data_IF_340352411190
#
_entry.id   IF_340352411190
#
_cell.length_a   1.000
_cell.length_b   1.000
_cell.length_c   1.000
_cell.angle_alpha   90.00
_cell.angle_beta   90.00
_cell.angle_gamma   90.00
#
_symmetry.space_group_name_H-M   'P 1'
#
loop_
_entity.id
_entity.type
_entity.pdbx_description
1 polymer ?
#
# COMPACT_ATOMS: atom_id res chain seq x y z
N UNK A 1 13.89 2.28 11.51
CA UNK A 1 14.52 1.55 12.49
C UNK A 1 13.38 1.12 13.09
N UNK A 2 11.90 1.08 13.06
CA UNK A 2 10.99 0.79 13.50
C UNK A 2 10.25 -0.58 13.50
N UNK A 3 10.83 -1.30 11.80
CA UNK A 3 10.23 -2.02 11.25
C UNK A 3 10.72 -3.59 11.24
N UNK A 4 11.86 -3.47 12.12
CA UNK A 4 13.25 -4.90 12.12
C UNK A 4 12.62 -5.45 13.40
N UNK A 5 11.98 -5.00 14.09
CA UNK A 5 11.36 -5.63 15.67
C UNK A 5 10.06 -6.89 15.37
N UNK A 6 9.18 -6.74 13.92
CA UNK A 6 8.21 -7.03 13.63
C UNK A 6 8.47 -8.69 13.25
N UNK A 7 9.39 -9.40 13.05
CA UNK A 7 9.56 -10.67 12.22
C UNK A 7 10.01 -11.89 13.25
N UNK A 8 10.02 -11.84 14.77
CA UNK A 8 10.53 -13.24 15.45
C UNK A 8 8.85 -14.06 15.12
N UNK A 9 9.39 -15.27 14.95
CA UNK A 9 8.33 -16.54 14.66
C UNK A 9 8.03 -16.94 16.49
N UNK A 10 6.21 -17.50 16.59
CA UNK A 10 5.53 -17.31 17.54
C UNK A 10 6.50 -19.08 18.19
N UNK A 11 7.19 -19.47 17.64
CA UNK A 11 6.97 -20.99 18.58
C UNK A 11 8.79 -20.84 18.99
N UNK A 12 8.45 -21.39 20.36
CA UNK A 12 9.49 -21.67 21.19
C UNK A 12 10.39 -22.29 20.79
N UNK A 13 10.14 -23.41 20.36
CA UNK A 13 11.39 -24.33 19.73
C UNK A 13 11.94 -24.39 18.75
N UNK A 14 11.62 -23.21 18.27
CA UNK A 14 12.49 -22.04 16.75
C UNK A 14 13.04 -21.27 17.34
N UNK A 15 12.84 -20.70 18.19
CA UNK A 15 13.44 -19.47 18.64
C UNK A 15 14.73 -19.61 19.35
N UNK A 16 15.19 -21.29 19.90
CA UNK A 16 16.50 -21.37 20.69
C UNK A 16 17.26 -21.79 19.30
N UNK A 17 16.79 -22.42 17.95
CA UNK A 17 17.34 -22.60 17.08
C UNK A 17 17.96 -21.28 16.07
N UNK A 18 17.28 -20.28 15.99
CA UNK A 18 17.12 -19.09 15.47
C UNK A 18 17.80 -18.26 16.57
N UNK A 19 17.90 -17.79 17.67
CA UNK A 19 18.90 -17.39 18.79
C UNK A 19 20.15 -17.46 18.27
N UNK A 20 20.14 -19.52 18.07
CA UNK A 20 21.98 -19.64 18.36
C UNK A 20 22.23 -19.61 16.53
N UNK A 21 21.68 -19.02 14.99
CA UNK A 21 22.24 -19.02 14.03
C UNK A 21 22.14 -16.64 13.83
N UNK A 22 21.29 -16.60 14.76
CA UNK A 22 21.28 -15.07 15.05
C UNK A 22 23.14 -14.89 15.64
N UNK A 23 23.28 -15.50 17.13
CA UNK A 23 24.58 -15.55 17.37
C UNK A 23 25.64 -15.79 16.58
N UNK A 24 25.45 -17.21 16.09
CA UNK A 24 26.85 -17.66 15.30
C UNK A 24 27.00 -16.30 13.81
N UNK A 25 25.63 -15.57 13.30
CA UNK A 25 25.87 -14.43 12.29
C UNK A 25 26.64 -13.74 13.17
N UNK A 26 26.27 -13.14 14.05
CA UNK A 26 25.89 -11.74 14.81
C UNK A 26 28.14 -12.18 14.95
N UNK A 27 28.45 -13.48 15.58
CA UNK A 27 29.83 -13.35 15.86
C UNK A 27 31.07 -13.49 13.82
N UNK A 28 30.07 -13.95 13.12
CA UNK A 28 30.74 -14.07 12.21
C UNK A 28 30.83 -12.93 11.53
N UNK A 29 29.78 -11.59 11.76
CA UNK A 29 29.68 -9.94 11.17
C UNK A 29 30.99 -9.49 12.10
N UNK A 30 31.01 -10.08 13.04
CA UNK A 30 32.18 -9.32 14.01
C UNK A 30 33.33 -9.98 13.51
N UNK A 31 33.84 -10.77 13.16
CA UNK A 31 35.12 -10.86 12.62
C UNK A 31 35.02 -10.67 11.16
N UNK A 32 34.37 -10.26 10.55
CA UNK A 32 34.30 -9.88 9.39
C UNK A 32 34.06 -8.52 8.64
N UNK A 33 34.18 -7.53 10.03
CA UNK A 33 34.01 -5.98 9.67
C UNK A 33 35.43 -5.18 9.75
N UNK A 34 36.76 -5.73 10.09
CA UNK A 34 37.71 -5.35 9.73
C UNK A 34 38.44 -5.37 8.94
N UNK A 35 37.60 -6.51 7.59
CA UNK A 35 38.19 -7.06 6.29
C UNK A 35 37.26 -5.77 5.40
N UNK A 36 36.50 -5.19 5.63
CA UNK A 36 35.57 -4.43 4.86
C UNK A 36 35.59 -2.93 4.86
N UNK A 37 36.69 -2.37 5.65
CA UNK A 37 36.94 -0.90 6.22
C UNK A 37 38.33 -0.69 5.36
N UNK A 38 38.57 -1.45 4.44
CA UNK A 38 40.02 -1.13 3.72
C UNK A 38 40.07 -1.04 2.10
N UNK A 39 38.45 -1.46 1.33
CA UNK A 39 38.83 -1.60 0.02
C UNK A 39 37.84 -0.05 -0.19
N UNK A 40 38.61 0.85 -1.00
CA UNK A 40 37.65 1.42 -2.20
C UNK A 40 37.17 1.10 -3.26
N UNK A 41 35.61 1.10 -3.35
CA UNK A 41 35.37 0.13 -4.28
C UNK A 41 35.85 0.97 -6.03
N UNK A 42 36.13 0.86 -6.44
CA UNK A 42 36.36 1.63 -8.47
C UNK A 42 35.21 1.11 -8.73
N UNK A 43 33.84 0.75 -8.29
CA UNK A 43 32.98 0.82 -8.96
C UNK A 43 32.47 1.82 -9.29
N UNK A 44 32.10 2.16 -10.82
CA UNK A 44 31.51 3.55 -11.49
C UNK A 44 30.47 3.95 -9.86
N UNK A 45 30.84 5.20 -10.00
CA UNK A 45 29.69 6.11 -8.85
C UNK A 45 28.54 6.41 -9.87
N UNK A 46 27.71 5.40 -10.05
CA UNK A 46 26.69 6.28 -10.52
C UNK A 46 26.24 7.47 -10.21
N UNK A 47 25.65 8.56 -9.91
CA UNK A 47 24.67 9.81 -9.63
C UNK A 47 24.07 8.78 -8.68
N UNK A 48 23.84 9.12 -7.21
CA UNK A 48 22.87 8.25 -5.99
C UNK A 48 21.66 9.13 -6.37
N UNK A 49 20.81 9.27 -7.24
CA UNK A 49 19.31 9.28 -6.99
C UNK A 49 19.28 9.35 -5.72
N UNK A 50 18.81 10.43 -5.23
CA UNK A 50 18.04 10.50 -3.97
C UNK A 50 17.20 9.39 -3.88
N UNK A 51 16.96 8.67 -2.58
CA UNK A 51 15.54 7.73 -2.84
C UNK A 51 14.37 9.06 -2.35
N UNK A 52 12.81 8.92 -2.68
CA UNK A 52 11.56 9.76 -2.68
C UNK A 52 11.80 9.57 -0.96
N UNK A 53 11.60 8.61 -0.20
CA UNK A 53 11.98 8.89 1.09
C UNK A 53 13.12 9.65 1.58
N UNK A 54 13.61 10.02 1.24
CA UNK A 54 15.05 11.29 1.00
C UNK A 54 14.14 12.66 0.89
N UNK A 55 13.06 13.26 0.11
CA UNK A 55 12.29 14.16 0.46
C UNK A 55 12.97 14.86 1.53
N UNK A 56 12.27 13.98 2.70
CA UNK A 56 12.06 14.57 4.37
C UNK A 56 13.12 15.51 4.17
N UNK A 57 12.81 16.34 4.92
CA UNK A 57 13.36 17.72 5.20
C UNK A 57 13.94 18.67 3.93
N UNK A 58 13.91 18.21 3.01
CA UNK A 58 13.97 19.24 1.90
C UNK A 58 13.08 19.96 0.52
N UNK A 59 12.11 18.55 0.77
CA UNK A 59 10.88 19.39 -0.75
C UNK A 59 9.94 19.55 0.03
N UNK A 60 9.02 20.74 -0.15
CA UNK A 60 8.30 21.13 0.29
C UNK A 60 7.54 20.92 -0.89
N UNK A 61 7.10 21.56 -1.53
CA UNK A 61 6.68 20.75 -3.28
C UNK A 61 7.10 20.20 -4.36
N UNK A 62 6.27 19.23 -5.00
CA UNK A 62 6.16 18.58 -6.07
C UNK A 62 5.54 18.36 -6.82
N UNK A 63 5.62 19.21 -8.27
CA UNK A 63 4.84 19.20 -8.97
C UNK A 63 5.21 17.81 -10.12
N UNK A 64 4.17 17.35 -10.94
CA UNK A 64 4.31 15.81 -11.58
C UNK A 64 3.49 16.62 -12.34
N UNK A 65 3.87 17.28 -13.94
CA UNK A 65 3.08 17.07 -15.11
C UNK A 65 3.12 16.14 -15.69
N UNK A 66 1.83 15.33 -16.72
CA UNK A 66 1.57 14.09 -18.09
C UNK A 66 2.07 15.55 -18.99
N UNK A 67 2.13 15.47 -19.82
CA UNK A 67 2.28 16.15 -21.45
C UNK A 67 2.20 14.65 -22.50
N UNK A 68 1.14 15.48 -23.68
CA UNK A 68 0.85 15.07 -24.38
C UNK A 68 2.14 15.17 -25.29
N UNK A 69 2.11 14.39 -26.61
CA UNK A 69 3.10 14.42 -27.86
C UNK A 69 3.08 15.96 -28.20
N UNK A 70 2.51 16.39 -28.25
CA UNK A 70 2.35 17.88 -28.56
C UNK A 70 3.06 18.52 -27.61
N UNK A 71 3.36 18.09 -25.95
CA UNK A 71 4.13 18.84 -24.97
C UNK A 71 2.98 19.77 -24.25
N UNK A 72 1.59 19.68 -24.73
CA UNK A 72 0.42 20.34 -23.74
C UNK A 72 0.58 19.59 -22.25
N UNK A 73 0.32 20.41 -21.43
CA UNK A 73 -0.29 19.78 -19.85
C UNK A 73 -1.78 19.03 -19.62
N UNK A 74 -1.64 17.71 -20.29
CA UNK A 74 -3.05 16.99 -19.54
C UNK A 74 -3.44 16.32 -18.39
N UNK A 75 -2.39 16.20 -17.67
CA UNK A 75 -2.76 15.75 -16.05
C UNK A 75 -1.42 16.77 -15.08
N UNK A 76 -1.85 16.61 -13.65
CA UNK A 76 -1.09 17.56 -13.08
C UNK A 76 -1.03 16.89 -11.86
N UNK A 77 -0.34 16.61 -10.94
CA UNK A 77 -0.26 16.63 -9.76
C UNK A 77 0.37 17.13 -9.09
N UNK A 78 0.11 17.89 -7.74
CA UNK A 78 0.81 18.77 -7.09
C UNK A 78 0.39 18.22 -5.56
N UNK A 79 2.16 18.02 -5.11
CA UNK A 79 2.34 17.38 -3.83
C UNK A 79 2.87 18.50 -2.57
N UNK A 80 2.26 18.84 -1.51
CA UNK A 80 2.98 19.58 -0.22
C UNK A 80 2.97 18.69 0.97
N UNK A 81 4.36 19.10 1.05
CA UNK A 81 4.84 17.97 2.41
C UNK A 81 5.41 18.71 3.48
N UNK A 82 5.46 18.13 5.16
CA UNK A 82 5.74 19.38 5.94
C UNK A 82 7.65 18.93 5.81
N UNK A 83 8.11 19.80 6.81
CA UNK A 83 9.42 19.29 7.22
C UNK A 83 10.05 17.83 7.37
N UNK A 84 8.96 17.10 8.05
CA UNK A 84 8.86 15.92 8.28
C UNK A 84 9.12 15.03 7.29
N UNK A 85 8.78 15.12 6.30
CA UNK A 85 7.72 14.32 4.79
C UNK A 85 7.12 14.13 5.31
N UNK A 86 5.92 14.63 5.67
CA UNK A 86 4.65 14.24 6.22
C UNK A 86 3.85 14.81 4.71
N UNK A 87 2.99 14.19 3.60
CA UNK A 87 2.17 14.73 3.31
C UNK A 87 1.14 15.80 3.81
N UNK A 88 1.13 16.70 3.60
CA UNK A 88 0.18 18.15 3.66
C UNK A 88 -0.74 17.90 2.81
N UNK A 89 -0.72 18.10 1.84
CA UNK A 89 -1.96 18.32 0.49
C UNK A 89 -1.53 17.21 -0.74
N UNK A 90 -2.28 16.45 -1.18
CA UNK A 90 -2.04 16.26 -2.75
C UNK A 90 -3.26 16.24 -3.75
N UNK A 91 -3.51 17.02 -4.48
CA UNK A 91 -4.19 17.92 -5.53
C UNK A 91 -3.96 16.59 -7.25
N UNK A 92 -4.57 16.17 -7.96
CA UNK A 92 -4.53 15.73 -9.10
C UNK A 92 -5.60 16.27 -10.13
N UNK A 93 -5.07 17.17 -10.75
CA UNK A 93 -5.70 18.06 -12.31
C UNK A 93 -5.92 17.05 -13.08
N UNK A 94 -7.00 17.46 -13.92
CA UNK A 94 -7.22 16.22 -14.87
C UNK A 94 -8.35 17.22 -15.56
N UNK A 95 -8.48 16.72 -16.96
CA UNK A 95 -9.73 17.46 -17.91
C UNK A 95 -11.06 16.38 -17.47
N UNK A 96 -12.01 17.31 -17.33
CA UNK A 96 -13.31 16.64 -16.92
C UNK A 96 -13.77 15.54 -18.12
N UNK A 97 -14.46 15.00 -18.26
CA UNK A 97 -15.64 14.33 -19.09
C UNK A 97 -15.96 15.44 -19.79
N UNK A 98 -16.93 16.59 -19.88
CA UNK A 98 -17.32 17.65 -20.31
C UNK A 98 -16.56 18.30 -21.03
N UNK A 99 -15.33 17.93 -20.93
CA UNK A 99 -13.83 18.59 -21.70
C UNK A 99 -13.61 20.10 -20.89
N UNK A 100 -12.35 21.18 -21.44
CA UNK A 100 -12.28 22.06 -20.69
C UNK A 100 -10.95 21.98 -20.75
N UNK A 101 -10.41 23.05 -19.83
CA UNK A 101 -9.10 23.25 -19.17
C UNK A 101 -8.91 22.32 -18.25
N UNK A 102 -7.83 21.74 -17.18
CA UNK A 102 -7.48 20.99 -16.03
C UNK A 102 -8.25 21.89 -14.99
N UNK A 103 -8.60 20.83 -13.96
CA UNK A 103 -9.02 21.41 -13.03
C UNK A 103 -8.72 20.32 -12.04
N UNK A 104 -8.88 20.52 -10.53
CA UNK A 104 -9.00 19.78 -9.60
C UNK A 104 -10.18 18.49 -9.93
N UNK A 105 -9.70 17.27 -9.71
CA UNK A 105 -10.68 16.53 -9.98
C UNK A 105 -10.57 15.55 -8.58
N UNK A 106 -8.97 15.42 -8.09
CA UNK A 106 -8.98 14.84 -6.80
C UNK A 106 -8.05 15.69 -5.76
N UNK A 107 -8.65 15.71 -4.16
CA UNK A 107 -7.77 16.51 -3.36
C UNK A 107 -8.08 15.34 -1.82
N UNK A 108 -6.51 15.44 -2.27
CA UNK A 108 -6.56 14.91 -0.27
C UNK A 108 -5.81 15.51 0.74
N UNK A 109 -6.10 15.95 1.75
CA UNK A 109 -5.65 16.87 2.82
C UNK A 109 -5.46 15.72 3.88
N UNK A 110 -4.36 16.21 4.33
CA UNK A 110 -4.09 15.26 5.75
C UNK A 110 -3.82 16.07 7.09
N UNK A 111 -4.28 16.10 8.23
CA UNK A 111 -3.97 16.96 9.49
C UNK A 111 -3.05 16.26 10.26
N UNK A 112 -2.31 17.10 10.70
CA UNK A 112 -1.29 16.22 11.97
C UNK A 112 -1.69 16.92 13.26
N UNK A 113 -1.17 16.27 14.32
CA UNK A 113 -1.19 16.68 15.68
C UNK A 113 0.44 17.25 16.07
N UNK A 114 0.59 17.78 17.40
CA UNK A 114 1.76 18.06 17.61
C UNK A 114 2.81 17.30 17.89
N UNK A 115 2.70 16.09 17.64
CA UNK A 115 3.55 15.21 17.61
C UNK A 115 4.07 14.34 16.26
N UNK A 116 3.03 15.22 14.93
CA UNK A 116 3.53 14.57 13.50
C UNK A 116 2.46 13.50 13.48
N UNK A 117 1.63 13.29 13.92
CA UNK A 117 0.62 11.75 13.46
C UNK A 117 -0.57 12.35 12.72
N UNK A 118 -0.75 11.76 11.54
CA UNK A 118 -1.73 12.21 11.06
C UNK A 118 -2.90 11.58 11.98
N UNK A 119 -4.12 12.73 12.38
CA UNK A 119 -5.36 12.34 13.22
C UNK A 119 -6.29 12.59 11.55
N UNK A 120 -6.02 13.02 10.77
CA UNK A 120 -7.30 13.28 9.99
C UNK A 120 -6.85 12.91 8.36
N UNK A 121 -7.55 12.43 7.72
CA UNK A 121 -7.52 12.32 6.36
C UNK A 121 -8.59 12.92 5.35
N UNK A 122 -8.99 13.93 4.88
CA UNK A 122 -10.21 14.39 4.38
C UNK A 122 -9.57 13.85 2.43
N UNK A 123 -10.91 13.24 1.40
CA UNK A 123 -10.58 13.27 0.08
C UNK A 123 -11.94 13.55 -0.44
N UNK A 124 -11.60 14.35 -1.60
CA UNK A 124 -12.57 15.11 -2.13
C UNK A 124 -12.37 15.00 -3.87
N UNK A 125 -13.50 14.11 -4.42
CA UNK A 125 -13.47 13.33 -5.72
C UNK A 125 -14.54 14.30 -6.52
N UNK A 126 -14.38 14.53 -7.71
CA UNK A 126 -15.03 15.07 -8.69
C UNK A 126 -15.76 13.94 -9.80
N UNK A 127 -16.90 13.61 -9.46
CA UNK A 127 -17.38 12.53 -9.97
C UNK A 127 -17.88 12.69 -11.44
N UNK A 128 -17.98 11.71 -12.15
CA UNK A 128 -18.37 11.93 -14.01
C UNK A 128 -19.76 13.13 -14.29
N UNK A 129 -20.33 13.10 -13.14
CA UNK A 129 -21.54 14.12 -12.77
C UNK A 129 -21.07 15.56 -12.47
N UNK A 130 -19.95 16.00 -12.44
CA UNK A 130 -19.32 17.11 -11.51
C UNK A 130 -19.73 17.57 -10.25
N UNK A 131 -20.39 16.50 -9.76
CA UNK A 131 -20.70 16.36 -7.96
C UNK A 131 -19.45 16.27 -7.56
N UNK A 132 -19.14 17.11 -6.38
CA UNK A 132 -18.07 16.41 -5.33
C UNK A 132 -18.30 15.31 -4.50
N UNK A 133 -17.74 14.42 -4.15
CA UNK A 133 -17.62 13.64 -3.59
C UNK A 133 -16.94 13.86 -2.19
N UNK A 134 -16.96 13.54 -0.88
CA UNK A 134 -16.16 13.53 0.41
C UNK A 134 -16.30 12.74 0.80
N UNK A 135 -15.67 12.01 1.63
CA UNK A 135 -14.57 11.07 2.63
C UNK A 135 -13.73 11.48 3.82
N UNK A 136 -14.27 11.18 4.66
CA UNK A 136 -12.94 11.83 5.91
C UNK A 136 -12.92 10.24 6.59
N UNK A 137 -11.57 10.10 6.93
CA UNK A 137 -10.68 9.54 8.09
C UNK A 137 -10.08 9.83 8.65
N UNK A 138 -10.52 9.41 10.64
CA UNK A 138 -9.86 10.49 11.49
C UNK A 138 -9.68 8.99 12.14
N UNK A 139 -8.05 9.17 12.93
CA UNK A 139 -7.34 8.31 13.68
C UNK A 139 -6.68 8.64 14.82
N UNK A 140 -6.80 7.45 15.35
CA UNK A 140 -6.28 7.38 17.24
C UNK A 140 -5.52 6.99 17.30
N UNK A 141 -4.43 7.13 18.26
CA UNK A 141 -2.95 6.30 18.52
C UNK A 141 -3.00 5.67 19.59
N UNK A 142 -2.13 4.82 20.07
CA UNK A 142 -1.82 4.44 21.47
C UNK A 142 -0.23 4.22 21.24
N UNK A 143 0.11 4.35 22.64
CA UNK A 143 1.27 4.63 22.48
C UNK A 143 2.03 3.10 22.58
N UNK A 144 3.03 2.65 21.58
CA UNK A 144 3.87 1.17 21.40
C UNK A 144 5.02 1.27 21.91
N UNK A 145 5.78 2.28 22.57
CA UNK A 145 6.75 2.81 23.43
C UNK A 145 6.87 3.83 23.94
N UNK A 146 7.92 4.55 24.95
CA UNK A 146 8.31 5.89 24.88
C UNK A 146 8.60 6.88 23.53
N UNK A 147 8.77 6.36 22.25
CA UNK A 147 9.12 7.07 21.17
C UNK A 147 8.72 6.60 19.78
N UNK A 148 7.37 5.50 20.36
CA UNK A 148 6.81 5.37 19.06
C UNK A 148 5.19 4.93 19.23
N UNK A 149 4.40 5.32 18.16
CA UNK A 149 2.76 4.85 18.31
C UNK A 149 2.34 3.95 17.40
N UNK A 150 1.10 3.59 17.36
CA UNK A 150 0.36 2.79 16.08
C UNK A 150 -1.15 3.69 16.10
N UNK A 151 -1.33 3.42 14.73
CA UNK A 151 -3.08 3.81 14.66
C UNK A 151 -4.22 2.65 15.53
N UNK A 152 -4.38 3.09 17.21
CA UNK A 152 -5.29 1.35 17.31
C UNK A 152 -6.56 1.70 16.79
N UNK A 153 -7.13 2.62 16.21
CA UNK A 153 -8.62 2.72 15.92
C UNK A 153 -8.51 4.18 14.80
N UNK A 154 -9.38 3.72 13.85
CA UNK A 154 -9.94 4.78 12.74
C UNK A 154 -11.03 5.00 12.50
N UNK A 155 -12.17 5.52 11.97
CA UNK A 155 -13.40 6.17 11.75
C UNK A 155 -13.28 6.93 10.24
N UNK A 156 -13.78 6.29 9.22
CA UNK A 156 -13.96 6.40 7.86
C UNK A 156 -15.82 7.25 7.74
N UNK A 157 -16.08 8.56 7.26
CA UNK A 157 -17.06 9.24 7.01
C UNK A 157 -17.43 9.46 5.77
N UNK A 158 -18.77 9.73 5.22
CA UNK A 158 -19.19 9.64 3.72
C UNK A 158 -19.36 11.29 3.60
N UNK A 159 -19.60 11.30 2.47
CA UNK A 159 -20.10 13.57 2.14
C UNK A 159 -20.79 13.80 3.02
N UNK A 160 -21.95 12.97 3.72
CA UNK A 160 -22.77 13.49 4.56
C UNK A 160 -22.07 13.76 5.76
N UNK A 161 -21.03 13.10 6.43
CA UNK A 161 -20.73 13.21 7.82
C UNK A 161 -21.14 11.79 8.72
N UNK A 162 -21.66 10.99 7.93
CA UNK A 162 -22.32 9.78 8.52
C UNK A 162 -20.79 8.40 8.45
N UNK A 163 -20.71 7.96 9.40
CA UNK A 163 -20.08 7.44 9.65
C UNK A 163 -20.21 5.70 9.08
N UNK A 164 -19.43 5.82 8.35
CA UNK A 164 -19.74 4.11 7.24
C UNK A 164 -18.52 2.85 7.89
N UNK A 165 -17.50 3.04 8.49
CA UNK A 165 -17.05 2.09 9.29
C UNK A 165 -16.10 2.78 9.92
N UNK A 166 -15.58 1.77 11.27
CA UNK A 166 -14.90 1.94 12.49
C UNK A 166 -13.75 0.63 11.99
N UNK A 167 -13.05 0.92 12.71
CA UNK A 167 -11.74 -0.10 12.25
C UNK A 167 -10.75 -0.26 13.83
N UNK A 168 -10.86 -1.45 14.37
CA UNK A 168 -9.56 -1.49 15.70
C UNK A 168 -8.85 -2.61 15.17
N UNK A 169 -7.40 -1.89 15.31
CA UNK A 169 -6.29 -2.96 15.24
C UNK A 169 -5.52 -2.88 16.64
N UNK A 170 -5.58 -4.23 16.92
CA UNK A 170 -4.79 -5.07 17.70
C UNK A 170 -3.46 -5.64 17.63
N UNK A 171 -2.87 -5.69 18.50
CA UNK A 171 -1.17 -5.85 18.18
C UNK A 171 -0.92 -7.39 19.20
N UNK A 172 0.31 -8.25 18.88
CA UNK A 172 0.58 -9.36 19.95
C UNK A 172 1.96 -8.78 19.85
N UNK A 173 2.52 -8.06 20.36
CA UNK A 173 3.98 -7.84 21.14
C UNK A 173 3.94 -6.40 19.70
N UNK A 174 5.29 -6.74 19.28
CA UNK A 174 4.61 -5.27 18.55
C UNK A 174 4.17 -5.63 16.44
N UNK A 175 3.36 -6.33 16.91
CA UNK A 175 3.05 -7.31 15.46
C UNK A 175 1.60 -6.52 15.23
N UNK A 176 0.60 -6.68 13.97
CA UNK A 176 -0.39 -5.97 14.24
C UNK A 176 -1.15 -7.95 14.23
N UNK A 177 -2.26 -8.20 14.89
CA UNK A 177 -2.35 -9.30 15.43
C UNK A 177 -3.73 -9.92 15.26
N UNK A 178 -4.65 -8.55 14.74
CA UNK A 178 -6.30 -8.67 14.34
C UNK A 178 -6.61 -7.43 13.95
N UNK A 179 -7.10 -7.21 13.05
CA UNK A 179 -8.11 -6.07 12.44
C UNK A 179 -9.75 -6.91 12.28
N UNK A 180 -9.95 -5.22 13.47
CA UNK A 180 -11.84 -5.34 12.90
C UNK A 180 -12.36 -4.77 12.70
N UNK A 181 -13.11 -4.76 11.71
CA UNK A 181 -13.92 -3.50 11.01
C UNK A 181 -15.06 -3.55 11.10
N UNK A 182 -15.53 -2.89 11.28
CA UNK A 182 -17.15 -2.56 11.30
C UNK A 182 -17.70 -1.93 10.14
N UNK A 183 -19.00 -2.07 9.33
CA UNK A 183 -18.91 -1.44 8.27
C UNK A 183 -20.47 -0.87 8.87
N UNK A 184 -20.93 0.10 8.53
CA UNK A 184 -22.42 0.72 8.41
C UNK A 184 -22.74 0.49 7.28
N UNK A 185 -24.26 -0.07 7.16
CA UNK A 185 -25.19 0.20 5.51
C UNK A 185 -26.31 0.78 6.02
N UNK A 186 -26.28 1.92 5.24
CA UNK A 186 -27.51 2.85 5.64
C UNK A 186 -28.44 2.82 4.31
N UNK A 187 -27.91 1.90 3.48
CA UNK A 187 -29.34 1.33 1.94
C UNK A 187 -30.55 1.00 2.26
N UNK A 188 -31.37 0.54 3.44
CA UNK A 188 -32.12 0.10 4.77
C UNK A 188 -33.24 1.60 5.38
N UNK A 189 -32.65 2.48 5.81
CA UNK A 189 -32.98 3.54 6.48
C UNK A 189 -31.85 4.34 7.63
N UNK A 190 -32.73 4.91 8.22
CA UNK A 190 -31.43 5.77 9.44
C UNK A 190 -30.98 5.00 10.09
N UNK A 191 -31.42 3.80 10.48
CA UNK A 191 -30.58 2.58 11.26
C UNK A 191 -29.58 1.79 10.25
N UNK A 192 -28.30 1.71 10.76
CA UNK A 192 -27.46 1.12 9.93
C UNK A 192 -27.49 -0.36 10.34
N UNK A 193 -27.56 -1.12 9.04
CA UNK A 193 -26.70 -2.55 9.11
C UNK A 193 -25.53 -2.79 9.31
N UNK A 194 -25.17 -3.31 10.19
CA UNK A 194 -24.03 -3.67 10.94
C UNK A 194 -23.51 -4.47 10.33
N UNK A 195 -22.14 -5.12 9.96
CA UNK A 195 -21.46 -6.13 9.12
C UNK A 195 -20.02 -5.91 9.95
N UNK A 196 -19.45 -6.92 10.79
CA UNK A 196 -18.18 -7.16 11.20
C UNK A 196 -17.48 -8.32 10.33
N UNK A 197 -16.26 -7.61 9.70
CA UNK A 197 -15.25 -8.46 9.35
C UNK A 197 -14.00 -8.35 10.18
N UNK A 198 -13.12 -9.45 10.57
CA UNK A 198 -12.27 -9.71 11.43
C UNK A 198 -11.04 -10.67 10.19
N UNK A 199 -10.00 -9.74 10.27
CA UNK A 199 -8.65 -10.01 10.10
C UNK A 199 -7.20 -10.63 10.83
N UNK A 200 -7.24 -12.00 10.47
CA UNK A 200 -6.20 -12.32 10.99
C UNK A 200 -4.94 -12.42 10.75
N UNK A 201 -3.56 -12.26 11.43
CA UNK A 201 -2.22 -11.83 10.44
C UNK A 201 -1.75 -13.31 10.95
N UNK A 202 -1.13 -13.25 10.76
CA UNK A 202 0.55 -14.56 10.26
C UNK A 202 1.84 -13.70 10.11
N UNK A 203 2.51 -14.26 10.55
CA UNK A 203 4.05 -13.80 10.15
C UNK A 203 4.94 -15.03 9.77
N UNK A 204 5.86 -14.75 8.83
CA UNK A 204 6.87 -15.74 8.93
C UNK A 204 8.14 -15.14 7.73
N UNK A 205 8.64 -14.57 8.29
CA UNK A 205 10.11 -13.87 8.20
C UNK A 205 9.42 -12.71 7.22
N UNK A 206 9.74 -12.71 5.66
CA UNK A 206 9.31 -11.32 4.68
C UNK A 206 7.77 -11.87 4.61
N UNK A 207 7.07 -13.14 5.08
CA UNK A 207 6.03 -13.11 4.19
C UNK A 207 4.85 -13.02 5.46
N UNK A 208 3.61 -12.36 5.00
CA UNK A 208 2.63 -12.19 5.57
C UNK A 208 1.39 -12.65 5.14
N UNK A 209 0.85 -13.39 5.99
CA UNK A 209 -0.13 -14.06 5.20
C UNK A 209 -1.68 -13.24 6.16
N UNK A 210 -2.72 -13.13 5.70
CA UNK A 210 -4.24 -12.72 6.48
C UNK A 210 -5.11 -13.35 5.63
N UNK A 211 -6.29 -13.54 6.78
CA UNK A 211 -8.12 -14.11 6.22
C UNK A 211 -8.76 -13.43 7.12
N UNK A 212 -9.67 -12.84 6.31
CA UNK A 212 -10.83 -11.67 6.20
C UNK A 212 -11.81 -12.69 6.21
N UNK A 213 -12.71 -12.55 8.13
CA UNK A 213 -14.00 -13.28 7.90
C UNK A 213 -14.99 -12.71 8.56
N UNK A 214 -16.39 -12.91 8.25
CA UNK A 214 -17.32 -12.78 9.63
C UNK A 214 -17.49 -13.43 10.22
N UNK A 215 -18.59 -13.55 11.15
CA UNK A 215 -18.97 -14.79 12.02
C UNK A 215 -20.54 -15.08 11.70
N UNK A 216 -20.55 -16.14 10.97
CA UNK A 216 -22.16 -16.05 11.31
C UNK A 216 -22.44 -17.26 12.02
N UNK A 217 -23.80 -17.02 12.55
CA UNK A 217 -24.54 -18.21 14.13
C UNK A 217 -24.02 -19.71 13.15
N UNK A 218 -23.48 -20.51 14.02
CA UNK A 218 -23.29 -22.16 13.72
C UNK A 218 -24.87 -22.25 14.07
N UNK A 219 -25.78 -23.16 12.99
CA UNK A 219 -26.75 -23.39 13.12
C UNK A 219 -27.09 -25.09 13.94
N UNK A 220 -25.75 -25.29 14.22
CA UNK A 220 -25.99 -26.68 15.62
C UNK A 220 -25.81 -26.09 16.86
N UNK A 221 -25.23 -24.69 17.06
CA UNK A 221 -25.19 -24.10 18.36
C UNK A 221 -24.86 -22.72 17.97
N UNK A 222 -26.34 -21.93 18.42
CA UNK A 222 -25.85 -20.39 18.09
C UNK A 222 -25.08 -19.54 19.03
N UNK A 223 -24.60 -19.91 19.78
CA UNK A 223 -23.81 -19.19 20.55
C UNK A 223 -22.09 -19.15 19.98
N UNK A 224 -21.70 -20.44 19.11
CA UNK A 224 -20.79 -20.21 18.54
C UNK A 224 -21.01 -19.38 17.04
N UNK A 225 -20.48 -18.36 16.75
CA UNK A 225 -19.85 -18.68 15.26
C UNK A 225 -19.05 -19.18 14.44
N UNK A 226 -19.48 -19.39 13.13
CA UNK A 226 -18.71 -20.17 12.15
C UNK A 226 -18.17 -18.99 11.42
N UNK A 227 -16.53 -19.12 11.34
CA UNK A 227 -16.25 -18.34 10.29
C UNK A 227 -16.36 -18.05 8.86
N UNK A 228 -17.03 -17.27 8.06
CA UNK A 228 -17.63 -17.12 6.50
C UNK A 228 -16.17 -16.61 6.27
N UNK A 229 -15.36 -16.81 5.38
CA UNK A 229 -13.92 -16.12 4.96
C UNK A 229 -14.82 -15.39 3.28
N UNK A 230 -14.43 -14.46 3.57
CA UNK A 230 -14.68 -12.81 2.51
C UNK A 230 -13.30 -13.03 1.60
N UNK A 231 -11.77 -12.77 2.11
CA UNK A 231 -10.71 -12.92 1.68
C UNK A 231 -9.72 -13.60 2.00
N UNK A 232 -8.21 -14.15 1.26
CA UNK A 232 -7.09 -14.47 1.88
C UNK A 232 -5.81 -13.26 1.44
N UNK A 233 -4.83 -13.11 2.33
CA UNK A 233 -4.08 -12.35 1.83
C UNK A 233 -2.74 -12.98 1.69
N UNK A 234 -1.85 -12.99 0.63
CA UNK A 234 -0.32 -13.66 1.04
C UNK A 234 0.73 -12.12 0.80
N UNK A 235 1.26 -11.69 1.44
CA UNK A 235 2.00 -10.23 0.96
C UNK A 235 3.24 -10.53 1.06
N UNK A 236 4.35 -10.38 0.76
CA UNK A 236 5.90 -10.46 0.63
C UNK A 236 6.60 -8.74 0.85
N UNK A 237 7.28 -8.64 1.49
CA UNK A 237 7.73 -7.51 1.81
C UNK A 237 9.40 -7.79 1.63
N UNK A 238 10.35 -6.56 1.03
CA UNK A 238 11.18 -6.42 0.98
C UNK A 238 12.20 -5.86 2.50
N UNK A 239 13.67 -6.34 2.51
CA UNK A 239 14.46 -5.76 3.63
C UNK A 239 13.83 -4.17 4.36
N UNK A 240 13.35 -3.45 3.40
CA UNK A 240 12.92 -2.23 4.01
C UNK A 240 11.63 -2.02 4.30
N UNK A 241 10.49 -3.10 4.24
CA UNK A 241 9.50 -3.40 4.77
C UNK A 241 8.43 -2.97 3.63
N UNK A 242 8.92 -2.31 2.20
CA UNK A 242 8.05 -2.46 0.91
C UNK A 242 7.75 -3.75 0.45
N UNK A 243 6.25 -3.42 0.16
CA UNK A 243 5.99 -4.57 -0.30
C UNK A 243 6.39 -4.86 -2.00
N UNK A 244 6.92 -6.13 -1.86
CA UNK A 244 7.13 -6.53 -3.35
C UNK A 244 6.27 -7.70 -4.34
N UNK A 245 5.23 -7.98 -3.21
CA UNK A 245 4.50 -9.16 -3.80
C UNK A 245 3.29 -9.00 -3.24
N UNK A 246 1.96 -8.81 -3.55
CA UNK A 246 0.72 -9.31 -2.69
C UNK A 246 -0.13 -9.93 -3.73
N UNK A 247 -1.03 -11.08 -2.96
CA UNK A 247 -1.68 -11.98 -3.52
C UNK A 247 -3.02 -11.88 -3.02
N UNK A 248 -4.26 -11.39 -3.44
CA UNK A 248 -5.41 -11.38 -2.77
C UNK A 248 -6.43 -12.30 -3.40
N UNK A 249 -7.00 -13.21 -2.82
CA UNK A 249 -7.86 -14.43 -2.96
C UNK A 249 -9.07 -13.76 -2.74
N UNK A 250 -10.16 -13.97 -2.98
CA UNK A 250 -11.52 -13.77 -2.54
C UNK A 250 -12.29 -15.25 -2.66
N UNK A 251 -13.32 -15.64 -1.48
CA UNK A 251 -13.92 -16.69 -1.93
C UNK A 251 -15.81 -16.59 -1.69
N UNK A 252 -15.88 -17.24 -2.50
CA UNK A 252 -17.65 -17.44 -2.56
C UNK A 252 -18.40 -17.84 -1.08
N UNK A 253 -19.19 -16.23 -1.01
CA UNK A 253 -20.01 -16.09 0.23
C UNK A 253 -21.31 -17.18 0.42
N UNK A 254 -21.56 -17.40 -1.28
CA UNK A 254 -23.21 -17.75 -0.85
C UNK A 254 -23.08 -19.17 -0.31
N UNK A 255 -22.05 -20.03 -0.19
CA UNK A 255 -22.11 -21.34 -0.19
C UNK A 255 -22.27 -21.67 1.43
N UNK A 256 -22.41 -20.46 1.96
CA UNK A 256 -22.38 -20.36 3.67
C UNK A 256 -21.27 -20.94 4.53
N UNK A 257 -21.36 -20.41 5.72
CA UNK A 257 -20.20 -20.78 6.62
C UNK A 257 -20.39 -22.29 6.74
N UNK A 258 -18.77 -22.83 6.94
CA UNK A 258 -18.84 -24.50 7.17
C UNK A 258 -18.17 -24.89 6.15
N UNK A 259 -19.15 -24.65 4.64
CA UNK A 259 -18.83 -24.93 3.60
C UNK A 259 -18.08 -25.00 2.39
N UNK A 260 -17.30 -23.35 2.61
CA UNK A 260 -16.23 -22.65 2.21
C UNK A 260 -15.26 -23.74 1.75
N UNK A 261 -15.14 -23.85 0.03
CA UNK A 261 -14.01 -24.62 -0.48
C UNK A 261 -12.93 -23.51 -0.26
N UNK A 262 -12.28 -23.53 0.29
CA UNK A 262 -10.82 -22.33 0.62
C UNK A 262 -9.74 -23.00 -0.63
N UNK A 263 -9.31 -24.15 -0.62
CA UNK A 263 -8.95 -24.63 -2.36
C UNK A 263 -8.96 -23.97 -3.41
N UNK A 264 -10.36 -23.37 -3.57
CA UNK A 264 -10.67 -22.91 -4.95
C UNK A 264 -11.41 -21.54 -4.99
N UNK A 265 -10.59 -21.00 -4.88
CA UNK A 265 -11.08 -18.92 -4.42
C UNK A 265 -11.72 -18.55 -5.81
N UNK A 266 -13.09 -17.87 -5.53
CA UNK A 266 -13.80 -17.28 -6.34
C UNK A 266 -13.17 -15.98 -7.17
N UNK A 267 -11.88 -16.16 -7.01
CA UNK A 267 -10.69 -14.97 -7.99
C UNK A 267 -9.37 -14.60 -7.16
N UNK A 268 -8.71 -14.37 -8.19
CA UNK A 268 -7.31 -13.74 -7.17
C UNK A 268 -7.26 -12.34 -8.18
N UNK A 269 -6.12 -11.38 -7.40
CA UNK A 269 -5.48 -10.51 -7.75
C UNK A 269 -3.93 -10.87 -7.26
N UNK A 270 -2.93 -10.76 -8.23
CA UNK A 270 -1.61 -11.05 -7.74
C UNK A 270 -0.84 -9.62 -8.29
N UNK A 271 -0.22 -8.94 -7.51
CA UNK A 271 0.90 -7.55 -8.02
C UNK A 271 1.91 -7.67 -7.26
N UNK A 272 2.86 -7.40 -8.25
CA UNK A 272 4.47 -7.87 -8.20
C UNK A 272 4.51 -6.01 -8.73
N UNK A 273 5.90 -5.80 -7.70
CA UNK A 273 6.78 -4.71 -7.49
C UNK A 273 7.98 -4.48 -7.21
N UNK A 274 8.60 -3.40 -7.83
CA UNK A 274 10.06 -3.04 -8.01
C UNK A 274 9.80 -1.75 -8.04
N UNK A 275 11.02 -1.45 -7.14
CA UNK A 275 10.91 0.07 -6.10
C UNK A 275 12.96 0.70 -6.61
N UNK A 276 12.49 1.84 -7.56
CA UNK A 276 13.64 2.39 -7.99
C UNK A 276 14.51 3.30 -6.47
N UNK A 277 15.61 3.37 -7.14
CA UNK A 277 17.04 3.96 -5.96
C UNK A 277 16.05 4.75 -5.53
N UNK A 278 14.59 5.54 -5.57
CA UNK A 278 14.39 6.97 -5.01
C UNK A 278 13.03 6.30 -3.99
N UNK A 279 12.72 5.01 -3.82
CA UNK A 279 12.04 4.20 -3.14
C UNK A 279 10.65 4.23 -3.36
N UNK A 280 10.37 4.79 -5.06
CA UNK A 280 8.72 4.62 -6.05
C UNK A 280 8.93 3.62 -6.52
N UNK A 281 8.00 3.12 -7.10
CA UNK A 281 7.46 2.03 -7.78
C UNK A 281 7.71 2.18 -8.94
N UNK A 282 8.82 1.83 -9.73
CA UNK A 282 9.32 1.72 -11.31
C UNK A 282 8.73 0.66 -11.78
N UNK A 283 8.29 -0.25 -11.77
CA UNK A 283 8.09 -1.56 -12.21
C UNK A 283 6.70 -1.66 -11.15
N UNK A 284 5.02 -2.21 -11.93
CA UNK A 284 4.10 -2.70 -11.18
C UNK A 284 3.73 -4.21 -12.59
N UNK A 285 3.42 -5.29 -12.58
CA UNK A 285 2.66 -6.08 -12.67
C UNK A 285 1.54 -5.85 -11.76
N UNK A 286 0.22 -5.84 -11.99
CA UNK A 286 -1.18 -6.84 -11.60
C UNK A 286 -1.95 -7.64 -12.52
N UNK A 287 -2.24 -9.11 -12.58
CA UNK A 287 -2.61 -9.10 -13.12
C UNK A 287 -4.22 -10.22 -11.89
N UNK A 288 -5.27 -10.14 -12.63
CA UNK A 288 -7.20 -10.49 -12.28
C UNK A 288 -6.86 -11.72 -12.46
N UNK A 289 -7.34 -12.53 -11.99
CA UNK A 289 -7.87 -14.45 -12.00
C UNK A 289 -9.02 -14.10 -11.52
N UNK A 290 -10.08 -15.11 -12.40
CA UNK A 290 -11.64 -15.05 -12.28
C UNK A 290 -11.57 -16.61 -12.60
N UNK A 291 -12.35 -17.23 -11.90
CA UNK A 291 -12.76 -18.87 -11.90
C UNK A 291 -13.00 -19.32 -13.24
N UNK A 292 -12.84 -20.54 -13.64
CA UNK A 292 -12.41 -21.26 -14.67
C UNK A 292 -14.14 -21.90 -14.27
N UNK A 293 -15.12 -22.01 -15.43
CA UNK A 293 -16.36 -22.58 -15.32
C UNK A 293 -15.72 -24.10 -15.19
N UNK A 294 -16.67 -24.71 -14.81
CA UNK A 294 -16.30 -25.98 -13.87
C UNK A 294 -16.44 -27.20 -15.13
N UNK A 295 -17.05 -26.48 -16.84
CA UNK A 295 -17.71 -27.52 -17.96
C UNK A 295 -15.56 -27.84 -18.18
N UNK A 296 -15.38 -26.48 -18.86
CA UNK A 296 -13.99 -26.36 -19.04
C UNK A 296 -12.60 -27.39 -17.79
N UNK A 297 -12.55 -27.41 -16.65
CA UNK A 297 -11.99 -27.98 -15.48
C UNK A 297 -12.37 -29.81 -15.71
N UNK A 298 -13.39 -30.04 -15.99
CA UNK A 298 -14.10 -31.00 -15.65
C UNK A 298 -13.44 -32.00 -17.58
N UNK A 299 -13.34 -31.06 -18.74
CA UNK A 299 -12.80 -31.32 -20.07
C UNK A 299 -11.20 -31.75 -19.58
N UNK A 300 -10.41 -30.94 -19.01
CA UNK A 300 -9.35 -31.19 -18.58
C UNK A 300 -8.89 -32.69 -18.11
N UNK A 301 -8.53 -33.88 -18.96
CA UNK A 301 -8.21 -34.88 -18.44
C UNK A 301 -7.17 -35.41 -18.03
N UNK A 302 -5.77 -34.27 -18.44
CA UNK A 302 -4.68 -34.07 -18.00
C UNK A 302 -4.63 -32.90 -16.31
N UNK A 303 -5.40 -32.98 -16.15
CA UNK A 303 -5.56 -31.74 -14.52
C UNK A 303 -4.76 -30.93 -14.56
N UNK A 304 -4.03 -30.02 -15.81
CA UNK A 304 -2.95 -29.21 -16.17
C UNK A 304 -3.80 -27.80 -15.85
N UNK A 305 -5.03 -27.41 -16.08
CA UNK A 305 -5.87 -26.12 -15.81
C UNK A 305 -5.65 -25.70 -14.30
N UNK A 306 -5.23 -24.67 -14.23
CA UNK A 306 -5.47 -24.04 -12.66
C UNK A 306 -6.93 -23.51 -12.57
N UNK A 307 -7.18 -23.60 -11.13
CA UNK A 307 -9.08 -23.48 -10.83
C UNK A 307 -9.10 -21.77 -11.38
N UNK A 308 -7.87 -21.67 -11.31
CA UNK A 308 -8.58 -19.46 -11.98
C UNK A 308 -7.98 -19.59 -13.11
N UNK A 309 -8.42 -18.65 -14.21
CA UNK A 309 -8.22 -18.00 -15.60
C UNK A 309 -7.53 -16.55 -15.30
N UNK A 310 -6.54 -16.10 -15.82
CA UNK A 310 -6.12 -15.09 -16.18
C UNK A 310 -7.14 -13.94 -16.81
N UNK A 311 -7.94 -13.33 -16.61
CA UNK A 311 -8.94 -12.20 -17.07
C UNK A 311 -8.72 -10.91 -17.73
N UNK A 312 -7.63 -10.41 -16.56
CA UNK A 312 -7.26 -8.60 -16.99
C UNK A 312 -5.71 -8.99 -16.24
N UNK A 313 -5.32 -8.02 -17.18
CA UNK A 313 -3.23 -7.63 -16.98
C UNK A 313 -2.98 -6.39 -16.84
N UNK A 314 -2.61 -5.58 -15.95
CA UNK A 314 -1.98 -4.14 -16.23
C UNK A 314 -0.52 -4.08 -15.45
N UNK A 315 0.44 -3.75 -16.19
CA UNK A 315 1.95 -3.66 -16.11
C UNK A 315 1.85 -1.99 -16.23
N UNK A 316 2.96 -1.67 -15.61
CA UNK A 316 3.73 -0.44 -15.21
C UNK A 316 4.84 -0.10 -14.99
N UNK A 317 5.39 0.34 -16.10
CA UNK A 317 7.17 0.94 -16.34
C UNK A 317 7.54 2.20 -16.22
N UNK A 318 8.25 3.35 -14.91
CA UNK A 318 8.48 4.26 -14.75
C UNK A 318 9.86 4.25 -14.82
N UNK A 319 10.75 5.14 -15.92
CA UNK A 319 12.38 5.41 -16.38
C UNK A 319 12.29 7.09 -15.98
N UNK A 320 13.06 6.88 -14.89
CA UNK A 320 13.49 8.69 -14.37
C UNK A 320 14.67 9.13 -14.54
N UNK A 321 14.52 10.34 -15.68
CA UNK A 321 15.76 10.97 -15.85
C UNK A 321 16.20 12.27 -15.79
N UNK A 322 17.34 13.04 -15.86
CA UNK A 322 17.79 14.54 -15.67
C UNK A 322 17.66 14.91 -14.11
N UNK A 323 18.61 14.30 -13.44
CA UNK A 323 18.53 14.35 -12.24
C UNK A 323 18.69 16.22 -12.26
N UNK A 324 18.02 17.20 -11.49
CA UNK A 324 18.36 18.75 -11.32
C UNK A 324 19.29 18.72 -10.27
N UNK A 325 19.96 19.55 -9.83
CA UNK A 325 21.49 20.13 -9.14
C UNK A 325 21.31 19.14 -7.74
N UNK A 326 20.56 19.45 -7.25
CA UNK A 326 20.05 18.22 -5.97
C UNK A 326 19.91 17.17 -6.05
N UNK A 327 19.78 16.10 -7.13
CA UNK A 327 19.54 15.17 -7.72
C UNK A 327 18.32 14.18 -7.74
N UNK A 328 17.58 15.34 -7.81
CA UNK A 328 16.36 14.58 -8.13
C UNK A 328 15.88 14.73 -9.60
N UNK A 329 14.80 13.72 -9.83
CA UNK A 329 14.74 13.44 -11.23
C UNK A 329 14.03 14.77 -11.89
N UNK A 330 13.85 14.93 -13.02
CA UNK A 330 12.85 16.04 -13.64
C UNK A 330 12.27 15.48 -14.90
N UNK A 331 12.63 14.50 -15.50
CA UNK A 331 11.70 13.60 -16.44
C UNK A 331 11.75 12.42 -16.22
N UNK A 332 10.08 11.61 -16.45
CA UNK A 332 9.93 10.37 -16.08
C UNK A 332 9.52 10.06 -17.12
N UNK A 333 9.31 8.97 -18.13
CA UNK A 333 9.09 8.06 -19.19
C UNK A 333 7.91 6.92 -18.44
N UNK A 334 6.92 6.73 -18.88
CA UNK A 334 6.27 6.28 -18.07
C UNK A 334 5.45 4.90 -19.27
N UNK A 335 5.46 3.85 -19.20
CA UNK A 335 4.64 2.62 -20.04
C UNK A 335 3.48 2.59 -19.42
N UNK A 336 2.60 2.23 -19.59
CA UNK A 336 1.49 1.29 -19.07
C UNK A 336 0.93 0.02 -20.06
N UNK A 337 0.81 -0.99 -20.12
CA UNK A 337 0.75 -2.03 -20.75
C UNK A 337 -1.05 -2.25 -19.82
N UNK A 338 -2.30 -2.98 -20.75
CA UNK A 338 -3.42 -3.10 -20.08
C UNK A 338 -3.85 -4.37 -21.06
N UNK A 339 -4.74 -4.96 -20.56
CA UNK A 339 -5.65 -6.30 -20.66
C UNK A 339 -4.77 -7.70 -21.14
N UNK A 340 -5.26 -8.50 -21.66
CA UNK A 340 -4.64 -9.45 -21.82
C UNK A 340 -4.25 -9.03 -23.20
N UNK A 341 -4.33 -8.16 -24.53
CA UNK A 341 -3.83 -8.03 -25.45
C UNK A 341 -2.74 -7.28 -25.60
N UNK A 342 -2.64 -6.82 -24.24
CA UNK A 342 -1.42 -5.41 -23.70
C UNK A 342 -1.26 -4.65 -24.75
N UNK A 343 -2.54 -3.89 -24.72
CA UNK A 343 -2.22 -2.54 -25.38
C UNK A 343 -1.41 -1.61 -24.25
N UNK A 344 -0.66 -0.71 -25.23
CA UNK A 344 0.59 -0.51 -24.60
C UNK A 344 0.34 1.41 -25.18
N UNK A 345 0.85 2.55 -24.03
CA UNK A 345 0.06 3.51 -24.24
C UNK A 345 1.73 4.08 -23.57
N UNK A 346 2.37 4.95 -23.79
CA UNK A 346 3.85 5.46 -23.54
C UNK A 346 3.03 6.96 -23.32
N UNK A 347 3.99 7.39 -22.44
CA UNK A 347 3.60 8.87 -22.19
C UNK A 347 5.15 9.42 -21.15
N UNK A 348 5.23 11.14 -21.82
CA UNK A 348 6.52 11.74 -20.36
C UNK A 348 5.99 12.58 -19.26
N UNK A 349 6.11 12.29 -17.99
CA UNK A 349 6.06 13.59 -16.78
C UNK A 349 7.28 14.44 -16.87
N UNK A 350 7.08 15.73 -16.76
CA UNK A 350 7.65 16.34 -16.14
C UNK A 350 7.73 16.60 -14.83
N UNK A 351 8.62 16.76 -13.92
CA UNK A 351 8.83 16.86 -12.21
C UNK A 351 9.80 18.19 -11.95
N UNK A 352 8.82 18.62 -10.99
CA UNK A 352 9.67 20.29 -10.61
C UNK A 352 9.33 20.07 -9.28
N UNK A 353 10.20 21.01 -8.43
CA UNK A 353 10.48 20.97 -6.82
C UNK A 353 10.48 22.22 -6.42
N UNK A 354 9.91 22.48 -5.35
CA UNK A 354 10.13 23.53 -4.54
C UNK A 354 10.76 23.27 -3.22
N UNK A 355 11.60 23.92 -2.66
CA UNK A 355 12.25 23.47 -1.74
C UNK A 355 11.96 24.33 -0.20
N UNK A 356 12.55 23.63 0.54
CA UNK A 356 12.41 24.70 2.08
C UNK A 356 13.59 25.55 2.35
N UNK A 357 13.40 27.05 2.73
CA UNK A 357 14.31 27.39 2.88
C UNK A 357 15.46 27.01 4.05
N UNK A 358 16.51 27.06 3.50
CA UNK A 358 17.87 26.53 4.23
C UNK A 358 17.94 27.03 5.12
N UNK A 359 18.00 27.21 6.79
CA UNK A 359 17.76 27.72 7.79
C UNK A 359 19.58 28.26 7.72
N UNK A 360 18.77 30.04 7.86
CA UNK A 360 20.18 30.77 7.77
C UNK A 360 21.44 30.85 8.63
N UNK A 361 22.32 30.32 8.31
CA UNK A 361 23.42 30.32 9.19
C UNK A 361 23.15 31.22 10.50
N UNK A 362 23.76 30.56 11.62
CA UNK A 362 22.87 31.48 12.49
C UNK A 362 24.62 32.51 12.53
N UNK A 363 25.02 33.26 13.12
CA UNK A 363 26.33 34.02 13.06
C UNK A 363 27.09 33.47 14.21
N UNK A 364 28.21 33.29 14.12
CA UNK A 364 28.65 32.43 15.61
C UNK A 364 29.30 33.79 16.27
N UNK A 365 28.49 34.00 17.59
CA UNK A 365 28.99 34.90 17.81
C UNK A 365 30.20 34.53 18.83
#
# INVERSE_FOLDING_TARGET
MVFLLALLPNDVTDMNRTISCLAALSAAMLLLLPSCLGRKSDAPQFPKVKPLSTLTGKVEKRIISRLSSTGAEEERTEEVFRPDGGLLTKVIYGIPASGGALQPIETTTNTYDGQGQRISQVIEKLTATGTKEKAETKYTYRPLSARASYVSHYEEYDASGRLVAKVDNELDGTQLSRVTRTVFDYSAGSSPKETVLRTNYSYRSFLIESRTFSLVPDPKNPKNGLPLYHQGQRLRVDYYGRKVFDEVTTFDTSVGAGRQDLSHPNGATVSQYVYGDMGDIVRELRETHAPRPKAELDADKEHKLTPLKLVDRYAYEAKYSLPNEEGFPTKMEVTIERGIEKTKTTYTARLSYTYFASPKPQPVH
#
